data_IF_160193139560
#
_entry.id   IF_160193139560
#
_cell.length_a   1.000
_cell.length_b   1.000
_cell.length_c   1.000
_cell.angle_alpha   90.00
_cell.angle_beta   90.00
_cell.angle_gamma   90.00
#
_symmetry.space_group_name_H-M   'P 1'
#
loop_
_entity.id
_entity.type
_entity.pdbx_description
1 polymer ?
#
# COMPACT_ATOMS: atom_id res chain seq x y z
N UNK A 1 -14.70 -67.13 -1.39
CA UNK A 1 -14.46 -65.82 -0.52
C UNK A 1 -13.23 -64.74 -0.98
N UNK A 2 -14.02 -63.23 -0.96
CA UNK A 2 -13.42 -62.26 -1.57
C UNK A 2 -12.17 -61.52 -0.53
N UNK A 3 -11.27 -61.07 -1.54
CA UNK A 3 -10.42 -59.77 -0.99
C UNK A 3 -10.37 -58.69 -1.98
N UNK A 4 -10.63 -57.45 -1.70
CA UNK A 4 -11.05 -56.20 -2.56
C UNK A 4 -9.89 -55.28 -1.37
N UNK A 5 -9.61 -54.87 -2.53
CA UNK A 5 -9.17 -53.11 -2.01
C UNK A 5 -7.66 -52.85 -0.96
N UNK A 6 -6.80 -51.99 -1.75
CA UNK A 6 -5.98 -51.10 -0.49
C UNK A 6 -5.17 -50.13 -1.15
N UNK A 7 -5.45 -49.68 -2.14
CA UNK A 7 -4.49 -48.68 -3.01
C UNK A 7 -4.37 -47.27 -2.14
N UNK A 8 -3.89 -47.12 -1.15
CA UNK A 8 -3.47 -45.77 -0.23
C UNK A 8 -3.12 -44.87 -0.86
N UNK A 9 -3.80 -43.75 -1.37
CA UNK A 9 -3.17 -42.27 -1.83
C UNK A 9 -2.84 -41.68 -0.98
N UNK A 10 -1.50 -41.39 -0.77
CA UNK A 10 -1.28 -40.66 0.06
C UNK A 10 -1.29 -38.82 -0.12
N UNK A 11 -2.25 -38.29 0.54
CA UNK A 11 -2.50 -37.47 0.18
C UNK A 11 -1.38 -36.32 1.15
N UNK A 12 -0.37 -35.95 0.51
CA UNK A 12 0.75 -34.78 1.05
C UNK A 12 0.49 -33.36 0.56
N UNK A 13 0.02 -32.54 2.38
CA UNK A 13 -0.15 -31.36 2.40
C UNK A 13 0.95 -30.91 2.22
N UNK A 14 1.16 -30.38 1.08
CA UNK A 14 1.97 -28.65 1.49
C UNK A 14 1.69 -27.85 2.02
N UNK A 15 1.89 -28.25 3.44
CA UNK A 15 2.17 -26.58 4.43
C UNK A 15 2.58 -25.61 3.59
N UNK A 16 2.33 -24.66 3.50
CA UNK A 16 2.97 -23.74 3.29
C UNK A 16 4.32 -23.08 4.50
N UNK A 17 4.95 -22.06 4.27
CA UNK A 17 5.91 -21.82 5.29
C UNK A 17 5.48 -21.07 5.88
N UNK A 18 4.80 -21.87 7.65
CA UNK A 18 4.15 -20.37 8.71
C UNK A 18 5.54 -19.69 8.26
N UNK A 19 5.29 -18.39 8.87
CA UNK A 19 6.18 -17.56 8.78
C UNK A 19 6.02 -16.93 10.64
N UNK A 20 6.70 -17.48 11.18
CA UNK A 20 6.91 -17.83 12.48
C UNK A 20 7.34 -16.08 12.64
N UNK A 21 6.77 -15.40 13.54
CA UNK A 21 7.17 -13.90 14.01
C UNK A 21 7.10 -14.56 15.59
N UNK A 22 8.03 -13.92 16.16
CA UNK A 22 7.79 -14.38 17.82
C UNK A 22 6.53 -13.80 18.54
N UNK A 23 6.19 -14.41 19.87
CA UNK A 23 5.13 -14.06 20.42
C UNK A 23 4.77 -12.95 20.56
N UNK A 24 5.22 -12.08 20.26
CA UNK A 24 5.13 -10.77 21.12
C UNK A 24 4.74 -9.80 20.40
N UNK A 25 4.53 -10.24 19.31
CA UNK A 25 4.32 -8.43 17.93
C UNK A 25 2.46 -8.85 17.70
N UNK A 26 2.27 -9.44 18.06
CA UNK A 26 0.86 -9.57 17.29
C UNK A 26 0.03 -8.46 17.71
N UNK A 27 -0.73 -7.95 16.29
CA UNK A 27 -0.65 -6.38 16.30
C UNK A 27 -1.70 -6.20 16.98
N UNK A 28 -1.83 -4.72 17.60
CA UNK A 28 -3.12 -4.24 18.10
C UNK A 28 -3.62 -3.27 17.75
N UNK A 29 -4.81 -3.30 18.61
CA UNK A 29 -5.86 -2.19 18.10
C UNK A 29 -5.46 -0.92 18.24
N UNK A 30 -5.74 0.24 17.84
CA UNK A 30 -4.56 1.67 18.17
C UNK A 30 -5.79 2.11 19.26
N UNK A 31 -5.28 2.96 19.86
CA UNK A 31 -6.19 3.91 20.49
C UNK A 31 -7.03 5.20 19.61
N UNK A 32 -8.35 5.25 19.87
CA UNK A 32 -9.13 6.39 19.01
C UNK A 32 -7.46 7.70 19.25
N UNK A 33 -7.42 8.18 17.45
CA UNK A 33 -6.94 9.14 17.41
C UNK A 33 -7.35 10.68 18.26
N UNK A 34 -6.63 11.53 18.48
CA UNK A 34 -7.07 13.09 18.92
C UNK A 34 -7.87 13.95 17.48
N UNK A 35 -7.19 13.07 16.66
CA UNK A 35 -8.31 13.86 15.49
C UNK A 35 -8.42 12.75 14.74
N UNK A 36 -9.93 12.88 14.54
CA UNK A 36 -10.69 11.79 13.46
C UNK A 36 -10.47 11.61 12.11
N UNK A 37 -9.99 10.92 11.16
CA UNK A 37 -9.64 11.17 10.21
C UNK A 37 -11.24 11.27 9.54
N UNK A 38 -11.46 11.76 8.26
CA UNK A 38 -12.69 11.91 7.57
C UNK A 38 -12.48 10.35 6.48
N UNK A 39 -12.90 9.08 6.58
CA UNK A 39 -13.24 8.10 5.92
C UNK A 39 -14.21 8.14 4.77
N UNK A 40 -14.29 7.49 3.05
CA UNK A 40 -15.19 7.72 2.56
C UNK A 40 -15.40 6.82 2.04
N UNK A 41 -16.28 6.50 1.71
CA UNK A 41 -16.64 4.45 0.80
C UNK A 41 -16.27 4.55 -0.33
N UNK A 42 -15.24 3.95 -0.75
CA UNK A 42 -14.56 4.15 -2.15
C UNK A 42 -15.65 3.16 -2.82
N UNK A 43 -16.46 3.84 -3.64
CA UNK A 43 -17.84 3.14 -4.50
C UNK A 43 -17.20 2.70 -6.10
N UNK A 44 -16.16 3.17 -6.34
CA UNK A 44 -15.90 2.94 -7.72
C UNK A 44 -14.91 1.92 -7.18
N UNK A 45 -14.23 1.42 -6.21
CA UNK A 45 -13.64 -0.22 -6.33
C UNK A 45 -14.29 -1.16 -5.70
N UNK A 46 -15.36 -0.90 -4.93
CA UNK A 46 -16.58 -1.96 -4.57
C UNK A 46 -18.65 -1.45 -5.27
N UNK A 47 -18.54 -1.54 -6.33
CA UNK A 47 -19.92 -0.62 -6.74
C UNK A 47 -20.87 -1.64 -6.23
N UNK A 48 -20.77 -2.98 -6.45
CA UNK A 48 -21.94 -3.90 -5.67
C UNK A 48 -22.47 -3.45 -4.31
N UNK A 49 -21.24 -2.64 -3.28
CA UNK A 49 -21.46 -2.46 -1.72
C UNK A 49 -21.36 -3.87 -1.03
N UNK A 50 -20.64 -4.78 -1.37
CA UNK A 50 -20.36 -6.48 -0.88
C UNK A 50 -19.33 -6.08 0.21
N UNK A 51 -18.45 -5.18 0.27
CA UNK A 51 -17.09 -5.10 1.11
C UNK A 51 -15.74 -5.54 0.62
N UNK A 52 -15.63 -6.03 -0.99
CA UNK A 52 -14.93 -6.78 -1.49
C UNK A 52 -14.45 -5.75 -2.34
N UNK A 53 -13.26 -5.50 -3.06
CA UNK A 53 -12.72 -4.84 -4.13
C UNK A 53 -12.95 -5.29 -5.65
N UNK A 54 -14.15 -5.02 -6.06
CA UNK A 54 -14.60 -5.58 -7.60
C UNK A 54 -13.51 -6.30 -8.58
N UNK A 55 -12.46 -5.54 -8.20
CA UNK A 55 -11.17 -6.29 -9.16
C UNK A 55 -10.44 -7.91 -8.23
N UNK A 56 -10.45 -7.95 -6.68
CA UNK A 56 -10.35 -8.89 -6.84
C UNK A 56 -11.22 -10.06 -6.92
N UNK A 57 -12.38 -10.05 -6.83
CA UNK A 57 -13.50 -10.94 -7.29
C UNK A 57 -13.53 -11.19 -8.79
N UNK A 58 -13.69 -10.13 -9.32
CA UNK A 58 -13.18 -10.94 -11.53
C UNK A 58 -11.77 -11.74 -11.40
N UNK A 59 -11.22 -11.46 -10.41
CA UNK A 59 -9.20 -12.08 -10.63
C UNK A 59 -9.73 -13.51 -10.15
N UNK A 60 -10.54 -13.65 -8.97
CA UNK A 60 -10.91 -15.25 -8.37
C UNK A 60 -11.85 -15.78 -9.40
N UNK A 61 -12.93 -15.11 -10.19
CA UNK A 61 -13.87 -15.30 -11.34
C UNK A 61 -13.12 -16.08 -12.19
N UNK A 62 -12.26 -15.13 -12.80
CA UNK A 62 -11.30 -15.81 -13.80
C UNK A 62 -10.17 -16.54 -13.65
N UNK A 63 -9.70 -17.27 -12.26
CA UNK A 63 -8.89 -17.97 -12.02
C UNK A 63 -9.35 -19.38 -11.79
N UNK A 64 -11.19 -19.13 -11.44
CA UNK A 64 -11.74 -20.49 -11.09
C UNK A 64 -12.51 -21.01 -12.13
N UNK A 65 -12.98 -20.17 -13.47
CA UNK A 65 -13.06 -20.42 -14.81
C UNK A 65 -11.63 -20.73 -15.79
N UNK A 66 -10.30 -20.59 -15.62
CA UNK A 66 -9.02 -21.54 -15.59
C UNK A 66 -9.10 -22.57 -15.34
N UNK A 67 -9.64 -22.67 -14.24
CA UNK A 67 -9.07 -23.94 -13.29
C UNK A 67 -9.99 -25.08 -13.95
N UNK A 68 -11.25 -24.61 -14.15
CA UNK A 68 -12.17 -25.49 -14.56
C UNK A 68 -11.84 -26.05 -16.32
N UNK A 69 -11.81 -24.57 -16.88
CA UNK A 69 -11.97 -24.88 -18.67
C UNK A 69 -10.14 -25.40 -19.27
N UNK A 70 -9.28 -25.56 -18.05
CA UNK A 70 -7.73 -25.56 -17.75
C UNK A 70 -7.37 -26.88 -19.39
N UNK A 71 -6.91 -26.93 -20.36
CA UNK A 71 -6.90 -28.22 -21.40
C UNK A 71 -5.65 -28.71 -20.73
N UNK A 72 -5.05 -29.04 -19.55
CA UNK A 72 -4.08 -29.65 -19.00
C UNK A 72 -3.94 -29.47 -17.72
N UNK A 73 -3.50 -30.41 -17.17
CA UNK A 73 -3.37 -30.87 -15.01
C UNK A 73 -2.57 -29.61 -14.88
N UNK A 74 -1.48 -29.22 -15.22
CA UNK A 74 -0.38 -27.80 -15.43
C UNK A 74 -0.99 -26.72 -15.20
N UNK A 75 -1.72 -26.26 -15.96
CA UNK A 75 -2.38 -25.12 -16.80
C UNK A 75 -3.80 -25.45 -14.94
N UNK A 76 -4.30 -26.01 -14.97
CA UNK A 76 -5.26 -26.12 -13.95
C UNK A 76 -4.66 -26.23 -12.64
N UNK A 77 -4.07 -26.88 -12.01
CA UNK A 77 -2.23 -26.58 -10.53
C UNK A 77 -1.88 -24.92 -10.73
N UNK A 78 -1.94 -24.50 -12.13
CA UNK A 78 -1.43 -23.11 -11.76
C UNK A 78 -2.31 -22.14 -11.56
N UNK A 79 -3.61 -22.18 -11.91
CA UNK A 79 -4.65 -21.73 -11.65
C UNK A 79 -4.96 -21.09 -9.87
N UNK A 80 -5.18 -22.84 -9.50
CA UNK A 80 -5.42 -22.98 -8.21
C UNK A 80 -3.94 -22.45 -7.10
N UNK A 81 -2.97 -22.62 -7.55
CA UNK A 81 -2.03 -21.99 -7.03
C UNK A 81 -2.25 -20.36 -7.11
N UNK A 82 -2.43 -19.41 -7.97
CA UNK A 82 -2.84 -18.26 -7.83
C UNK A 82 -3.76 -17.82 -7.03
N UNK A 83 -5.05 -18.66 -7.30
CA UNK A 83 -6.22 -18.16 -5.49
C UNK A 83 -5.90 -18.15 -4.42
N UNK A 84 -4.57 -18.85 -4.15
CA UNK A 84 -3.97 -19.41 -2.90
C UNK A 84 -2.66 -18.14 -3.11
N UNK A 85 -2.21 -17.58 -3.75
CA UNK A 85 -1.34 -17.34 -3.57
C UNK A 85 -1.66 -16.00 -2.74
N UNK A 86 -0.60 -15.00 -2.30
CA UNK A 86 -1.22 -14.01 -0.93
C UNK A 86 -1.11 -12.85 -1.75
N UNK A 87 -2.15 -11.93 -1.64
CA UNK A 87 -2.36 -10.39 -2.10
C UNK A 87 -2.09 -9.75 -1.18
N UNK A 88 -1.39 -8.18 -1.48
CA UNK A 88 -1.40 -6.84 -0.24
C UNK A 88 -2.51 -6.14 -0.27
N UNK A 89 -2.94 -6.48 0.69
CA UNK A 89 -4.38 -5.68 0.54
C UNK A 89 -4.74 -4.45 2.05
N UNK A 90 -5.31 -3.32 1.77
CA UNK A 90 -6.13 -2.39 2.47
C UNK A 90 -7.10 -2.63 3.09
N UNK A 91 -7.07 -3.08 4.36
CA UNK A 91 -8.73 -3.36 5.37
C UNK A 91 -9.30 -1.57 5.50
N UNK A 92 -10.17 -1.58 5.10
CA UNK A 92 -11.08 0.15 5.22
C UNK A 92 -12.07 0.25 6.21
N UNK A 93 -11.95 0.61 7.43
CA UNK A 93 -13.40 1.01 8.55
C UNK A 93 -13.45 2.37 8.37
N UNK A 94 -14.59 2.80 8.97
CA UNK A 94 -15.18 4.27 8.79
C UNK A 94 -15.43 4.54 10.04
N UNK A 95 -14.59 3.77 11.59
CA UNK A 95 -14.15 4.58 12.45
C UNK A 95 -13.06 3.02 13.18
N UNK A 96 -12.44 2.76 14.06
CA UNK A 96 -11.54 2.44 15.31
C UNK A 96 -12.00 1.18 15.00
N UNK A 97 -10.94 0.33 14.97
CA UNK A 97 -10.85 -0.99 14.91
C UNK A 97 -10.70 -2.11 15.89
N UNK A 98 -11.54 -2.87 16.15
CA UNK A 98 -11.40 -3.64 17.52
C UNK A 98 -10.49 -4.86 17.28
N UNK A 99 -9.69 -5.11 18.43
CA UNK A 99 -9.11 -6.37 18.54
C UNK A 99 -9.64 -7.40 17.54
N UNK A 100 -10.38 -7.76 17.51
CA UNK A 100 -11.27 -9.13 16.87
C UNK A 100 -11.27 -8.77 15.31
N UNK A 101 -11.19 -7.75 15.12
CA UNK A 101 -10.97 -7.46 13.92
C UNK A 101 -9.60 -8.04 13.09
N UNK A 102 -8.25 -7.23 13.50
CA UNK A 102 -7.21 -8.58 13.60
C UNK A 102 -6.93 -9.57 13.96
N UNK A 103 -7.53 -10.09 14.89
CA UNK A 103 -7.42 -11.95 15.12
C UNK A 103 -8.15 -12.39 13.88
N UNK A 104 -9.78 -11.35 14.05
CA UNK A 104 -10.27 -12.90 12.27
C UNK A 104 -9.40 -12.47 11.31
N UNK A 105 -8.84 -11.82 11.04
CA UNK A 105 -8.10 -11.32 9.93
C UNK A 105 -6.70 -12.31 9.91
N UNK A 106 -6.67 -12.54 11.12
CA UNK A 106 -5.32 -13.69 11.09
C UNK A 106 -5.86 -15.08 10.89
N UNK A 107 -6.51 -15.24 11.47
CA UNK A 107 -7.21 -16.45 11.60
C UNK A 107 -7.60 -16.83 10.23
N UNK A 108 -7.98 -15.79 9.14
CA UNK A 108 -8.26 -16.33 7.52
C UNK A 108 -6.97 -16.66 7.14
N UNK A 109 -6.00 -16.30 7.60
CA UNK A 109 -4.28 -16.77 7.36
C UNK A 109 -3.74 -15.33 6.76
N UNK A 110 -4.03 -14.09 7.40
CA UNK A 110 -4.17 -12.79 7.16
C UNK A 110 -3.01 -12.57 7.50
N UNK A 111 -1.72 -11.93 7.52
CA UNK A 111 -0.69 -11.40 8.07
C UNK A 111 -0.60 -9.63 8.30
N UNK A 112 -0.61 -8.99 9.24
CA UNK A 112 -1.12 -7.76 9.43
C UNK A 112 0.69 -6.80 8.99
N UNK A 113 1.00 -5.95 7.75
CA UNK A 113 1.92 -5.29 7.92
C UNK A 113 2.01 -3.86 8.42
N UNK A 114 0.63 -3.24 8.64
CA UNK A 114 0.76 -1.98 9.00
C UNK A 114 -0.79 -1.81 9.83
N UNK A 115 -0.46 -1.24 11.07
CA UNK A 115 -1.89 -0.60 11.23
C UNK A 115 -2.13 0.67 11.65
N UNK A 116 -3.01 1.33 10.60
CA UNK A 116 -3.20 3.05 10.59
C UNK A 116 -3.44 3.61 12.06
N UNK A 117 -3.08 4.60 12.43
CA UNK A 117 -3.36 5.14 13.65
C UNK A 117 -3.50 6.37 13.44
N UNK A 118 -3.39 7.22 12.44
CA UNK A 118 -3.39 8.82 12.52
C UNK A 118 -4.63 9.36 10.86
N UNK A 119 -4.38 8.33 10.13
CA UNK A 119 -4.92 8.67 8.23
C UNK A 119 -6.10 8.16 8.17
N UNK A 120 -5.82 6.83 8.52
CA UNK A 120 -6.97 6.14 7.84
C UNK A 120 -7.80 4.82 9.39
N UNK A 121 -8.59 4.28 9.13
CA UNK A 121 -8.43 3.10 10.23
C UNK A 121 -8.90 1.71 9.39
N UNK A 122 -8.11 0.74 10.30
CA UNK A 122 -7.82 0.23 9.06
C UNK A 122 -6.29 -0.44 9.39
N UNK A 123 -5.61 -1.27 8.36
CA UNK A 123 -4.53 -1.69 8.09
C UNK A 123 -3.88 -2.13 6.75
N UNK A 124 -2.92 -2.36 6.06
CA UNK A 124 -2.43 -2.93 5.37
C UNK A 124 -1.84 -4.25 5.69
N UNK A 125 -1.51 -5.45 5.06
CA UNK A 125 -1.57 -6.62 5.08
C UNK A 125 -1.17 -7.20 4.25
N UNK A 126 -0.52 -8.91 4.28
CA UNK A 126 -0.97 -9.74 3.25
C UNK A 126 -2.04 -10.99 3.27
N UNK A 127 -3.32 -11.33 2.91
CA UNK A 127 -4.02 -12.17 2.74
C UNK A 127 -4.00 -13.07 1.59
N UNK A 128 -4.23 -14.50 1.42
CA UNK A 128 -4.68 -15.32 0.46
C UNK A 128 -5.97 -14.15 -0.44
N UNK A 129 -5.60 -15.02 -1.61
CA UNK A 129 -6.57 -14.07 -2.80
C UNK A 129 -8.08 -14.41 -2.30
N UNK A 130 -8.08 -15.52 -2.64
CA UNK A 130 -9.90 -16.81 -2.31
C UNK A 130 -10.21 -16.29 -0.82
N UNK A 131 -9.46 -16.02 0.29
CA UNK A 131 -9.85 -15.82 1.61
C UNK A 131 -10.10 -14.10 1.77
N UNK A 132 -10.06 -13.10 0.62
CA UNK A 132 -10.68 -11.88 0.93
C UNK A 132 -11.69 -11.87 0.60
N UNK A 133 -12.78 -12.93 -0.37
CA UNK A 133 -14.01 -12.21 -0.09
C UNK A 133 -14.89 -12.90 1.44
N UNK A 134 -14.05 -13.36 2.60
CA UNK A 134 -14.36 -14.23 3.40
C UNK A 134 -14.19 -12.58 4.46
N UNK A 135 -13.49 -11.98 4.34
CA UNK A 135 -13.60 -10.60 5.20
C UNK A 135 -14.73 -10.58 5.58
N UNK A 136 -15.49 -9.51 5.45
CA UNK A 136 -17.03 -8.58 5.11
C UNK A 136 -18.04 -9.70 6.08
N UNK A 137 -18.11 -10.86 6.57
CA UNK A 137 -18.79 -12.11 7.69
C UNK A 137 -18.14 -11.78 8.61
N UNK A 138 -16.41 -11.13 8.84
CA UNK A 138 -16.17 -12.18 9.61
C UNK A 138 -15.75 -10.22 11.06
N UNK A 139 -15.65 -9.42 9.76
CA UNK A 139 -15.07 -7.94 10.78
C UNK A 139 -16.50 -7.67 11.14
N UNK A 140 -16.01 -6.29 12.49
CA UNK A 140 -16.90 -5.40 13.15
C UNK A 140 -17.65 -4.93 11.86
N UNK A 141 -18.74 -4.05 12.41
CA UNK A 141 -19.51 -2.91 11.91
C UNK A 141 -19.02 -2.03 11.28
N UNK A 142 -18.01 -1.39 11.66
CA UNK A 142 -17.13 -0.60 11.05
C UNK A 142 -16.88 -0.61 9.79
N UNK A 143 -16.30 -1.99 9.94
CA UNK A 143 -16.15 -2.18 8.12
C UNK A 143 -16.40 -1.88 6.88
N UNK A 144 -15.40 -1.60 5.72
CA UNK A 144 -16.03 -0.92 5.18
C UNK A 144 -15.79 -1.70 3.78
N UNK A 145 -14.88 -2.02 3.64
CA UNK A 145 -14.51 -2.79 2.69
C UNK A 145 -12.73 -3.17 2.30
N UNK A 146 -12.59 -4.51 1.69
CA UNK A 146 -10.98 -4.80 1.58
C UNK A 146 -10.74 -4.41 -0.26
N UNK A 147 -9.20 -3.75 -0.24
CA UNK A 147 -9.02 -2.93 -1.25
C UNK A 147 -7.64 -3.88 -1.78
N UNK A 148 -7.66 -4.17 -2.88
CA UNK A 148 -6.27 -4.62 -3.49
C UNK A 148 -5.22 -3.71 -3.53
N UNK A 149 -4.00 -3.55 -2.71
CA UNK A 149 -3.11 -3.02 -3.35
C UNK A 149 -2.62 -2.86 -4.90
N UNK A 150 -2.62 -1.49 -5.49
CA UNK A 150 -2.17 -1.03 -6.47
C UNK A 150 -1.01 -0.82 -6.93
N UNK A 151 -0.14 -1.25 -8.10
CA UNK A 151 1.00 -0.39 -8.71
C UNK A 151 1.00 1.08 -8.82
N UNK A 152 1.71 1.56 -7.86
CA UNK A 152 1.21 3.31 -7.98
C UNK A 152 2.75 3.36 -9.53
N UNK A 153 2.44 4.06 -10.14
CA UNK A 153 3.34 4.58 -11.48
C UNK A 153 3.70 6.10 -11.40
N UNK A 154 5.35 6.61 -10.98
CA UNK A 154 5.25 7.68 -10.99
C UNK A 154 5.68 8.24 -12.61
N UNK A 155 5.00 9.66 -12.29
CA UNK A 155 4.56 10.62 -13.98
C UNK A 155 5.52 11.32 -13.83
N UNK A 156 5.78 12.01 -15.14
CA UNK A 156 7.11 12.76 -15.44
C UNK A 156 8.40 12.59 -14.93
N UNK A 157 9.18 12.10 -16.05
CA UNK A 157 11.03 11.58 -15.71
C UNK A 157 11.20 13.02 -16.61
N UNK A 158 11.03 13.82 -17.28
CA UNK A 158 11.74 15.22 -17.71
C UNK A 158 11.46 16.42 -17.22
N UNK A 159 11.10 17.63 -16.48
CA UNK A 159 10.96 18.49 -16.51
C UNK A 159 11.74 19.53 -17.11
N UNK A 160 10.24 19.88 -18.74
CA UNK A 160 10.92 21.10 -19.99
C UNK A 160 11.11 21.93 -19.33
N UNK A 161 11.89 22.79 -20.12
CA UNK A 161 12.75 24.14 -19.56
C UNK A 161 11.56 25.50 -19.93
N UNK A 162 10.21 24.78 -20.40
CA UNK A 162 9.19 25.65 -20.94
C UNK A 162 8.48 26.91 -19.91
N UNK A 163 8.32 25.62 -18.65
CA UNK A 163 7.49 26.32 -17.21
C UNK A 163 8.01 27.76 -17.39
N UNK A 164 9.41 28.37 -17.22
CA UNK A 164 9.68 29.29 -17.29
C UNK A 164 9.61 30.44 -15.52
N UNK A 165 9.31 29.30 -14.38
CA UNK A 165 8.98 29.51 -13.40
C UNK A 165 10.26 30.16 -12.48
N UNK A 166 11.60 30.38 -13.07
CA UNK A 166 12.72 30.72 -12.43
C UNK A 166 11.97 32.30 -11.87
N UNK A 167 11.96 32.96 -12.97
CA UNK A 167 11.47 34.50 -12.20
C UNK A 167 10.60 34.33 -10.99
N UNK A 168 10.07 33.39 -10.48
CA UNK A 168 9.25 33.41 -9.23
C UNK A 168 9.54 33.97 -7.99
N UNK A 169 10.74 33.08 -8.01
CA UNK A 169 12.07 33.28 -6.75
C UNK A 169 13.06 34.48 -7.25
N UNK A 170 12.62 35.30 -8.10
CA UNK A 170 13.93 36.64 -8.72
C UNK A 170 13.27 37.74 -7.99
N UNK A 171 14.29 38.44 -7.30
CA UNK A 171 14.02 39.75 -7.12
C UNK A 171 13.36 40.82 -8.15
N UNK A 172 12.12 41.37 -7.71
CA UNK A 172 11.30 42.12 -8.49
C UNK A 172 10.14 41.25 -8.60
N UNK A 173 9.94 39.72 -9.20
CA UNK A 173 9.01 39.31 -8.97
C UNK A 173 7.70 39.66 -8.50
N UNK A 174 6.50 40.49 -9.55
CA UNK A 174 5.50 40.48 -8.79
C UNK A 174 5.15 41.71 -8.01
N UNK A 175 6.53 42.59 -8.14
CA UNK A 175 6.14 43.30 -6.98
C UNK A 175 7.43 43.30 -5.58
N UNK A 176 7.40 41.91 -5.38
CA UNK A 176 8.32 41.64 -4.29
C UNK A 176 9.75 41.85 -4.41
N UNK A 177 9.92 42.77 -3.44
CA UNK A 177 12.05 43.31 -3.38
C UNK A 177 12.83 42.00 -4.02
N UNK A 178 12.53 40.83 -3.11
CA UNK A 178 12.88 39.38 -3.18
C UNK A 178 12.87 38.70 -3.41
N UNK A 179 11.69 38.54 -4.14
CA UNK A 179 10.55 37.72 -5.19
C UNK A 179 9.99 36.92 -4.01
N UNK A 180 9.66 35.95 -4.21
CA UNK A 180 8.45 35.07 -3.28
C UNK A 180 9.83 33.94 -3.12
N UNK A 181 9.65 33.14 -1.90
CA UNK A 181 10.78 32.41 -0.86
C UNK A 181 9.91 31.68 0.26
N UNK A 182 8.79 31.64 0.38
CA UNK A 182 8.09 31.10 1.22
C UNK A 182 7.84 31.61 2.70
N UNK A 183 7.52 30.89 3.85
CA UNK A 183 7.74 31.34 5.59
C UNK A 183 9.18 30.20 5.68
N UNK A 184 9.78 30.83 6.60
CA UNK A 184 10.84 29.92 7.00
C UNK A 184 9.79 28.96 8.14
N UNK A 185 9.11 29.18 8.80
CA UNK A 185 8.18 28.64 9.93
C UNK A 185 7.43 27.46 8.83
N UNK A 186 7.34 27.00 7.53
CA UNK A 186 6.74 26.14 6.91
C UNK A 186 7.50 25.36 6.17
N UNK A 187 7.27 24.03 6.31
CA UNK A 187 7.42 22.87 5.89
C UNK A 187 6.70 22.11 4.92
N UNK A 188 7.69 21.67 3.71
CA UNK A 188 6.70 20.91 2.83
C UNK A 188 7.34 19.55 2.89
N UNK A 189 6.36 18.43 3.34
CA UNK A 189 6.66 17.53 3.36
C UNK A 189 6.69 16.70 1.64
N UNK A 190 7.79 15.84 1.26
CA UNK A 190 7.76 15.47 -0.19
C UNK A 190 7.71 13.91 0.36
N UNK A 191 6.58 12.79 -0.85
CA UNK A 191 6.72 11.82 -0.55
C UNK A 191 6.61 10.97 -1.18
N UNK A 192 8.09 10.71 -1.82
CA UNK A 192 8.56 10.18 -2.90
C UNK A 192 9.73 9.27 -3.12
N UNK A 193 10.44 9.00 -3.98
CA UNK A 193 11.51 8.24 -4.01
C UNK A 193 12.84 7.99 -3.75
N UNK A 194 12.94 9.26 -2.98
CA UNK A 194 14.17 10.14 -2.32
C UNK A 194 14.33 11.24 -2.14
N UNK A 195 15.60 12.08 -2.10
CA UNK A 195 16.09 13.53 -2.10
C UNK A 195 17.75 13.51 -2.60
N UNK A 196 18.43 13.39 -3.26
CA UNK A 196 19.31 13.48 -3.43
C UNK A 196 20.27 15.52 -2.32
N UNK A 197 20.84 14.73 -1.11
CA UNK A 197 20.95 15.64 0.19
C UNK A 197 22.22 16.59 -0.30
N UNK A 198 22.39 16.31 -1.16
CA UNK A 198 24.01 17.36 -1.68
C UNK A 198 24.00 18.15 -3.06
N UNK A 199 22.59 17.87 -3.48
CA UNK A 199 22.30 18.78 -4.54
C UNK A 199 22.20 20.11 -3.98
N UNK A 200 22.99 21.38 -4.80
CA UNK A 200 23.75 22.39 -4.60
C UNK A 200 21.97 23.28 -4.20
N UNK A 201 21.25 23.03 -5.14
CA UNK A 201 19.95 23.92 -5.43
C UNK A 201 18.97 23.79 -3.73
N UNK A 202 19.37 22.92 -3.13
CA UNK A 202 18.63 22.26 -1.53
C UNK A 202 19.17 22.31 -0.82
N UNK A 203 20.89 22.42 -0.64
CA UNK A 203 21.81 23.32 0.51
C UNK A 203 20.46 23.76 1.66
N UNK A 204 20.87 23.30 3.07
CA UNK A 204 19.99 23.98 3.73
C UNK A 204 18.94 23.76 4.07
N UNK A 205 17.57 23.30 2.95
CA UNK A 205 16.51 23.31 3.42
C UNK A 205 16.01 22.31 3.43
N UNK A 206 16.74 21.45 3.89
CA UNK A 206 15.93 19.52 4.55
C UNK A 206 15.76 19.80 6.07
N UNK A 207 14.53 19.77 6.40
CA UNK A 207 14.41 19.60 7.75
C UNK A 207 14.41 18.47 8.39
N UNK A 208 13.68 17.03 7.98
CA UNK A 208 13.49 15.93 8.26
C UNK A 208 14.26 14.97 6.73
N UNK A 209 14.19 13.48 7.54
CA UNK A 209 14.61 12.41 6.39
C UNK A 209 14.06 11.47 7.15
N UNK A 210 13.15 10.67 6.30
CA UNK A 210 12.96 9.16 6.82
C UNK A 210 12.64 7.96 5.26
N UNK A 211 13.78 7.14 5.25
CA UNK A 211 13.78 5.72 4.50
C UNK A 211 12.78 5.23 5.05
N UNK A 212 11.59 4.77 4.27
CA UNK A 212 10.43 3.41 4.56
C UNK A 212 10.50 2.10 3.55
N UNK A 213 11.43 2.45 2.63
CA UNK A 213 11.53 1.56 1.95
C UNK A 213 13.13 0.22 1.69
N UNK A 214 14.24 1.12 1.98
CA UNK A 214 15.39 0.91 2.17
C UNK A 214 16.28 1.27 3.52
N UNK A 215 15.86 1.58 4.20
CA UNK A 215 16.64 1.99 5.79
C UNK A 215 17.20 2.96 5.79
N UNK A 216 18.28 3.67 4.70
CA UNK A 216 19.16 4.99 5.07
C UNK A 216 18.83 6.16 5.82
N UNK A 217 20.21 6.06 6.53
CA UNK A 217 19.67 7.43 7.71
C UNK A 217 19.85 8.72 6.97
N UNK A 218 20.48 8.83 6.06
CA UNK A 218 21.03 9.63 5.35
C UNK A 218 20.49 9.82 4.06
N UNK A 219 19.67 11.20 3.37
CA UNK A 219 19.00 11.40 2.35
C UNK A 219 19.62 11.25 1.24
N UNK A 220 19.16 9.94 0.28
CA UNK A 220 19.61 9.79 -1.16
C UNK A 220 18.03 9.43 -1.64
N UNK A 221 18.57 9.66 -3.12
CA UNK A 221 17.39 9.46 -4.26
C UNK A 221 18.82 8.80 -5.48
N UNK A 222 17.98 7.52 -5.77
CA UNK A 222 18.65 6.39 -6.60
C UNK A 222 17.71 6.76 -8.15
N UNK A 223 16.40 7.28 -8.25
CA UNK A 223 16.33 7.44 -9.11
C UNK A 223 15.73 8.98 -9.82
N UNK A 224 15.28 9.70 -8.84
CA UNK A 224 15.99 11.14 -9.28
C UNK A 224 14.39 11.95 -9.33
N UNK A 225 13.53 11.20 -9.40
CA UNK A 225 11.96 11.81 -9.62
C UNK A 225 11.88 12.96 -8.30
N UNK A 226 11.92 12.21 -6.57
CA UNK A 226 11.64 12.88 -5.58
C UNK A 226 13.12 14.22 -5.65
N UNK A 227 14.21 14.04 -5.88
CA UNK A 227 14.94 15.49 -6.32
C UNK A 227 14.42 16.09 -7.04
N UNK A 228 14.09 15.71 -8.18
CA UNK A 228 13.32 16.93 -9.02
C UNK A 228 11.72 17.23 -8.51
N UNK A 229 10.98 16.96 -7.64
CA UNK A 229 9.79 17.57 -7.49
C UNK A 229 10.22 18.23 -6.10
N UNK A 230 11.10 17.82 -5.34
CA UNK A 230 12.04 18.66 -4.21
C UNK A 230 12.75 20.41 -4.79
N UNK A 231 13.16 19.70 -6.23
CA UNK A 231 13.92 20.91 -6.62
C UNK A 231 12.53 21.68 -7.38
N UNK A 232 12.05 21.64 -7.90
CA UNK A 232 10.73 22.21 -8.09
C UNK A 232 9.53 22.83 -6.77
N UNK A 233 9.51 22.04 -5.64
CA UNK A 233 9.11 22.92 -4.39
C UNK A 233 9.88 23.92 -3.98
N UNK A 234 10.79 23.55 -3.70
CA UNK A 234 11.91 24.66 -2.70
C UNK A 234 13.05 25.07 -3.29
N UNK A 235 13.84 24.89 -4.43
CA UNK A 235 15.11 24.58 -4.83
C UNK A 235 15.05 25.95 -5.41
N UNK A 236 16.71 26.56 -5.19
CA UNK A 236 16.63 27.91 -5.18
C UNK A 236 17.10 28.35 -6.47
N UNK A 237 17.51 27.65 -7.63
CA UNK A 237 17.65 27.72 -8.97
C UNK A 237 18.68 28.60 -9.66
N UNK A 238 19.74 28.43 -8.42
CA UNK A 238 21.03 29.17 -8.02
C UNK A 238 22.18 27.49 -9.10
N UNK A 239 22.74 28.23 -10.08
CA UNK A 239 23.05 27.21 -10.61
C UNK A 239 24.74 27.93 -10.29
#
# INVERSE_FOLDING_TARGET
MRLILGIVAGFSLLVAPAFSRPLDDSPKAPPRPAIPPMITYPVELDMDRNGVDDAIEARIDELRIRSISAGSAAKRRDAIAQLQAPIRVELLFSGPIAQADLDAFQQLGGHVEHVFTHISYGWGGMIQLNAAPKLPARMSKSFMTVIQARPMYRDMDEATRTSRTRPVWAAGFAGSASGFQGNADTAIAIIDTGVDGTHPDLAGRMRYWKDWDGGSSTPVDYDGHGTMAAGIAVGTGAT
#
